data_IF_739873377143
#
_entry.id   IF_739873377143
#
_cell.length_a   1.000
_cell.length_b   1.000
_cell.length_c   1.000
_cell.angle_alpha   90.00
_cell.angle_beta   90.00
_cell.angle_gamma   90.00
#
_symmetry.space_group_name_H-M   'P 1'
#
loop_
_entity.id
_entity.type
_entity.pdbx_description
1 polymer ?
#
# COMPACT_ATOMS: atom_id res chain seq x y z
N UNK A 1 -6.07 -13.18 19.96
CA UNK A 1 -4.70 -12.42 19.60
C UNK A 1 -4.43 -12.30 18.52
N UNK A 2 -2.98 -11.17 19.12
CA UNK A 2 -2.37 -10.28 18.08
C UNK A 2 -2.39 -11.03 16.31
N UNK A 3 -2.63 -10.13 15.69
CA UNK A 3 -2.07 -10.41 13.99
C UNK A 3 -1.10 -10.42 13.94
N UNK A 4 -0.14 -11.53 13.57
CA UNK A 4 1.54 -11.50 13.27
C UNK A 4 1.80 -10.50 12.17
N UNK A 5 1.24 -9.93 11.91
CA UNK A 5 1.10 -9.07 10.47
C UNK A 5 0.60 -7.34 10.67
N UNK A 6 1.04 -7.27 11.59
CA UNK A 6 0.75 -5.49 12.21
C UNK A 6 1.59 -4.06 12.25
N UNK A 7 1.12 -3.12 11.13
CA UNK A 7 2.00 -2.89 10.00
C UNK A 7 2.78 -2.19 10.89
N UNK A 8 2.61 -1.52 12.56
CA UNK A 8 3.41 -0.77 12.97
C UNK A 8 4.46 -1.69 13.56
N UNK A 9 4.94 -2.66 13.89
CA UNK A 9 5.50 -3.67 14.02
C UNK A 9 6.65 -3.90 13.29
N UNK A 10 6.53 -3.46 11.86
CA UNK A 10 7.51 -3.32 11.23
C UNK A 10 8.36 -1.83 10.51
N UNK A 11 7.46 -0.93 10.70
CA UNK A 11 7.97 1.06 10.85
C UNK A 11 9.39 0.97 11.94
N UNK A 12 10.42 1.58 10.83
CA UNK A 12 11.46 1.91 11.72
C UNK A 12 11.74 2.81 13.01
N UNK A 13 11.73 2.43 14.08
CA UNK A 13 11.40 3.29 15.04
C UNK A 13 12.78 4.49 15.65
N UNK A 14 14.11 3.91 15.03
CA UNK A 14 14.74 5.42 15.13
C UNK A 14 15.14 6.79 14.31
N UNK A 15 14.97 7.34 15.47
CA UNK A 15 14.39 8.72 14.79
C UNK A 15 12.60 9.39 14.58
N UNK A 16 11.71 8.52 14.79
CA UNK A 16 9.96 8.22 14.86
C UNK A 16 9.72 8.34 15.91
N UNK A 17 8.36 9.09 16.27
CA UNK A 17 7.31 8.62 17.23
C UNK A 17 6.43 8.37 16.97
N UNK A 18 5.83 7.32 16.54
CA UNK A 18 4.44 6.90 16.12
C UNK A 18 3.39 6.88 17.56
N UNK A 19 1.92 7.62 17.01
CA UNK A 19 1.02 7.27 18.46
C UNK A 19 0.75 6.13 18.69
N UNK A 20 0.22 6.11 20.12
CA UNK A 20 -0.35 4.97 20.71
C UNK A 20 -1.59 4.44 20.38
N UNK A 21 -1.42 3.71 19.26
CA UNK A 21 -3.18 3.76 19.07
C UNK A 21 -2.68 1.82 18.50
N UNK A 22 -3.85 1.14 18.63
CA UNK A 22 -3.85 0.01 18.07
C UNK A 22 -4.14 -0.39 16.48
N UNK A 23 -3.69 0.55 15.86
CA UNK A 23 -3.44 0.86 14.25
C UNK A 23 -2.67 1.95 13.77
N UNK A 24 -2.14 2.01 12.72
CA UNK A 24 -0.72 2.87 12.64
C UNK A 24 -2.09 3.83 11.53
N UNK A 25 -2.75 3.34 10.38
CA UNK A 25 -3.77 4.03 9.30
C UNK A 25 -5.22 4.08 10.29
N UNK A 26 -5.88 5.06 9.47
CA UNK A 26 -7.16 5.09 10.03
C UNK A 26 -7.93 3.52 10.05
N UNK A 27 -8.11 2.98 9.16
CA UNK A 27 -8.68 1.90 8.97
C UNK A 27 -7.68 0.48 8.91
N UNK A 28 -8.29 -0.73 9.66
CA UNK A 28 -7.27 -1.45 9.32
C UNK A 28 -6.86 -2.20 8.52
N UNK A 29 -7.98 -2.42 7.34
CA UNK A 29 -8.04 -2.63 6.04
C UNK A 29 -6.71 -1.64 5.32
N UNK A 30 -6.59 -0.65 5.38
CA UNK A 30 -5.40 0.34 4.92
C UNK A 30 -4.36 -0.34 5.46
N UNK A 31 -3.89 -0.47 6.85
CA UNK A 31 -2.59 -1.18 7.42
C UNK A 31 -2.18 -2.65 6.62
N UNK A 32 -3.36 -3.44 6.61
CA UNK A 32 -3.28 -4.80 5.68
C UNK A 32 -3.06 -4.86 3.99
N UNK A 33 -3.31 -3.54 3.41
CA UNK A 33 -3.16 -3.75 2.49
C UNK A 33 -1.84 -2.71 1.95
N UNK A 34 -1.12 -2.20 2.92
CA UNK A 34 0.56 -1.42 3.12
C UNK A 34 1.13 -3.23 3.01
N UNK A 35 0.66 -3.91 4.24
CA UNK A 35 1.57 -5.09 4.59
C UNK A 35 1.73 -6.27 2.96
N UNK A 36 0.50 -6.19 2.65
CA UNK A 36 -0.06 -6.87 1.04
C UNK A 36 1.69 -6.29 0.20
N UNK A 37 1.13 -5.45 0.03
CA UNK A 37 2.01 -4.99 -0.90
C UNK A 37 2.98 -4.72 -0.59
N UNK A 38 3.84 -4.72 0.43
CA UNK A 38 5.29 -5.07 1.12
C UNK A 38 5.49 -6.83 0.83
N UNK A 39 5.10 -7.45 1.25
CA UNK A 39 4.74 -8.89 0.50
C UNK A 39 5.23 -9.35 -0.24
N UNK A 40 3.83 -8.65 -1.30
CA UNK A 40 4.30 -8.71 -2.93
C UNK A 40 5.84 -8.03 -3.20
N UNK A 41 5.97 -7.53 -2.55
CA UNK A 41 7.24 -6.93 -2.87
C UNK A 41 8.50 -7.31 -2.86
N UNK A 42 8.45 -8.23 -1.65
CA UNK A 42 9.53 -9.67 -1.33
C UNK A 42 10.08 -8.46 -0.13
N UNK A 43 9.48 -7.49 0.59
CA UNK A 43 9.89 -6.93 1.68
C UNK A 43 9.16 -7.58 3.28
N UNK A 44 8.52 -8.03 2.98
CA UNK A 44 8.39 -8.91 4.15
C UNK A 44 7.52 -10.80 3.67
N UNK A 45 7.94 -10.90 4.55
CA UNK A 45 7.20 -12.50 3.90
C UNK A 45 6.05 -13.35 5.05
N UNK A 46 4.68 -13.83 3.98
CA UNK A 46 3.36 -13.71 4.73
C UNK A 46 3.58 -14.53 5.78
N UNK A 47 3.21 -14.11 6.99
CA UNK A 47 2.18 -14.81 7.63
C UNK A 47 3.86 -15.03 9.10
N UNK A 48 5.05 -14.62 8.43
CA UNK A 48 5.81 -14.47 9.20
C UNK A 48 5.88 -13.08 10.12
N UNK A 49 6.16 -12.96 11.03
CA UNK A 49 6.89 -11.57 11.97
C UNK A 49 7.73 -10.64 11.88
N UNK A 50 7.93 -9.72 12.06
CA UNK A 50 8.75 -8.54 11.44
C UNK A 50 10.31 -9.56 11.99
N UNK A 51 10.86 -9.69 11.36
CA UNK A 51 12.19 -10.24 11.07
C UNK A 51 13.10 -9.26 11.22
N UNK A 52 14.32 -9.20 11.61
CA UNK A 52 15.49 -7.91 11.62
C UNK A 52 15.91 -7.83 10.06
N UNK A 53 16.29 -8.39 9.39
CA UNK A 53 15.56 -8.30 8.23
C UNK A 53 14.87 -7.29 7.44
N UNK A 54 13.09 -7.84 7.85
CA UNK A 54 12.15 -7.89 6.93
C UNK A 54 12.16 -5.44 7.36
N UNK A 55 12.63 -5.80 8.69
CA UNK A 55 12.61 -4.02 9.10
C UNK A 55 13.55 -3.43 8.88
N UNK A 56 14.38 -3.77 8.31
CA UNK A 56 15.99 -2.93 7.76
C UNK A 56 15.27 -2.78 6.44
N UNK A 57 14.65 -3.55 5.24
CA UNK A 57 14.29 -3.81 3.77
C UNK A 57 13.30 -3.29 4.06
N UNK A 58 12.36 -2.83 4.26
CA UNK A 58 11.42 -1.96 4.59
C UNK A 58 11.39 -0.48 4.64
N UNK A 59 12.64 0.18 5.85
CA UNK A 59 13.05 1.09 6.06
C UNK A 59 13.94 1.44 5.07
N UNK A 60 14.88 0.67 4.56
CA UNK A 60 15.15 1.44 3.38
C UNK A 60 14.10 1.68 1.97
N UNK A 61 13.10 0.95 1.93
CA UNK A 61 11.84 1.18 0.88
C UNK A 61 11.30 1.90 0.90
N UNK A 62 10.96 2.66 2.66
CA UNK A 62 10.25 3.16 3.18
C UNK A 62 11.07 5.10 2.80
N UNK A 63 12.49 4.89 2.86
CA UNK A 63 13.54 6.09 2.71
C UNK A 63 13.81 6.93 0.91
N UNK A 64 13.75 5.06 0.08
CA UNK A 64 14.04 5.61 -1.22
C UNK A 64 12.50 6.41 -1.64
N UNK A 65 11.28 5.80 -1.41
CA UNK A 65 10.30 6.89 -1.74
C UNK A 65 10.36 8.16 -1.52
N UNK A 66 11.10 8.70 -0.41
CA UNK A 66 10.97 10.07 0.16
C UNK A 66 12.05 10.40 -0.65
N UNK A 67 12.95 9.45 -0.94
CA UNK A 67 14.32 10.19 -2.11
C UNK A 67 13.79 10.45 -3.17
N UNK A 68 13.07 9.31 -4.05
CA UNK A 68 12.25 9.99 -4.95
C UNK A 68 11.42 10.83 -5.07
N UNK A 69 10.85 11.29 -4.19
CA UNK A 69 10.09 12.75 -4.23
C UNK A 69 10.85 13.66 -3.84
N UNK A 70 12.08 13.76 -3.92
CA UNK A 70 12.85 14.68 -4.12
C UNK A 70 13.48 15.19 -5.23
N UNK A 71 13.19 14.11 -6.68
CA UNK A 71 13.61 14.34 -8.16
C UNK A 71 12.99 15.50 -8.61
N UNK A 72 13.42 16.09 -9.33
CA UNK A 72 12.87 17.51 -9.59
C UNK A 72 11.35 17.10 -10.66
N UNK A 73 11.08 15.62 -11.18
CA UNK A 73 9.98 15.85 -12.29
C UNK A 73 8.90 15.31 -10.88
N UNK A 74 8.93 15.20 -9.36
CA UNK A 74 8.10 14.98 -8.76
C UNK A 74 8.00 16.02 -8.21
N UNK A 75 9.20 16.40 -7.40
CA UNK A 75 9.44 17.59 -6.49
C UNK A 75 8.25 19.14 -7.24
N UNK A 76 8.33 19.22 -8.29
CA UNK A 76 7.74 20.05 -9.22
C UNK A 76 6.36 20.10 -8.94
N UNK A 77 5.84 19.41 -8.26
CA UNK A 77 4.20 19.30 -8.45
C UNK A 77 3.99 20.32 -6.87
N UNK A 78 4.78 20.42 -5.81
CA UNK A 78 4.65 21.52 -5.19
C UNK A 78 4.52 22.60 -5.28
N UNK A 79 4.79 23.20 -6.80
CA UNK A 79 5.00 24.33 -7.02
C UNK A 79 3.64 24.96 -7.38
N UNK A 80 3.84 26.42 -7.28
CA UNK A 80 2.02 27.29 -7.42
C UNK A 80 1.99 26.36 -8.33
N UNK A 81 2.20 26.23 -9.48
CA UNK A 81 1.31 25.45 -10.79
C UNK A 81 1.46 24.30 -10.43
N UNK A 82 1.70 23.02 -9.76
CA UNK A 82 1.86 21.64 -10.38
C UNK A 82 0.98 21.03 -9.41
N UNK A 83 0.23 22.35 -8.70
CA UNK A 83 -1.54 21.77 -8.15
C UNK A 83 -1.19 21.35 -6.40
N UNK A 84 -0.16 20.98 -6.05
CA UNK A 84 0.02 20.87 -4.57
C UNK A 84 0.52 19.53 -4.20
N UNK A 85 0.22 19.71 -2.59
CA UNK A 85 0.55 18.38 -1.49
C UNK A 85 -0.04 17.10 -2.31
N UNK A 86 -1.29 17.18 -3.20
CA UNK A 86 -1.96 16.24 -3.34
C UNK A 86 -1.54 15.18 -4.87
N UNK A 87 -1.17 16.42 -5.62
CA UNK A 87 -0.39 16.00 -7.19
C UNK A 87 0.99 15.38 -6.90
N UNK A 88 1.33 16.21 -5.92
CA UNK A 88 2.62 15.70 -5.60
C UNK A 88 3.01 14.30 -5.05
N UNK A 89 2.09 13.80 -4.23
CA UNK A 89 1.89 12.51 -3.75
C UNK A 89 1.06 11.32 -4.55
N UNK A 90 0.43 12.00 -5.34
CA UNK A 90 -0.20 11.25 -6.69
C UNK A 90 1.22 11.00 -7.43
N UNK A 91 1.90 11.81 -7.80
CA UNK A 91 3.32 11.58 -8.75
C UNK A 91 4.05 10.86 -8.06
N UNK A 92 4.26 11.02 -6.72
CA UNK A 92 5.05 10.21 -6.10
C UNK A 92 4.87 8.69 -5.94
N UNK A 93 3.38 8.38 -5.74
CA UNK A 93 2.84 6.92 -5.37
C UNK A 93 3.33 6.35 -7.11
N UNK A 94 2.85 7.43 -8.21
CA UNK A 94 3.48 6.53 -9.42
C UNK A 94 4.62 6.30 -9.52
N UNK A 95 5.70 6.78 -9.03
CA UNK A 95 6.90 6.53 -9.35
C UNK A 95 6.83 5.60 -8.48
N UNK A 96 6.61 5.07 -7.28
CA UNK A 96 7.36 4.18 -5.98
C UNK A 96 6.29 3.01 -6.14
N UNK A 97 7.74 1.60 -7.01
CA UNK A 97 7.25 0.55 -7.46
C UNK A 97 5.92 -0.33 -6.65
N UNK A 98 6.26 -0.45 -5.24
CA UNK A 98 5.77 -1.35 -4.07
C UNK A 98 3.82 -0.82 -4.09
N UNK A 99 3.73 0.80 -4.23
CA UNK A 99 2.90 1.79 -4.05
C UNK A 99 1.46 1.51 -4.92
N UNK A 100 1.98 1.17 -6.27
CA UNK A 100 1.36 1.25 -7.58
C UNK A 100 -0.02 0.42 -6.79
N UNK A 101 -0.12 -0.59 -6.21
CA UNK A 101 -1.46 -1.55 -5.84
C UNK A 101 -2.01 -0.97 -4.26
N UNK A 102 -1.42 0.10 -3.99
CA UNK A 102 -2.44 0.28 -2.48
C UNK A 102 -3.05 1.77 -3.34
N UNK A 103 -3.92 1.85 -2.53
CA UNK A 103 -5.52 3.03 -2.96
C UNK A 103 -4.48 4.13 -3.05
N UNK A 104 -4.80 4.78 -3.39
CA UNK A 104 -4.17 6.69 -3.37
C UNK A 104 -4.37 7.39 -1.71
N UNK A 105 -5.39 6.56 -1.31
CA UNK A 105 -5.72 7.53 0.02
C UNK A 105 -4.65 6.86 1.17
N UNK A 106 -5.19 5.63 0.56
CA UNK A 106 -4.29 5.12 1.85
C UNK A 106 -2.32 5.22 1.42
N UNK A 107 -2.12 5.14 0.34
CA UNK A 107 -0.83 6.32 -0.02
C UNK A 107 -0.84 7.71 0.57
N UNK A 108 -1.56 8.65 0.76
CA UNK A 108 -1.42 10.16 0.87
C UNK A 108 -1.57 9.78 2.40
N UNK A 109 -2.59 8.79 3.31
CA UNK A 109 -2.50 8.76 4.52
C UNK A 109 -1.08 7.92 5.48
N UNK A 110 -0.45 7.02 4.73
CA UNK A 110 0.81 6.67 4.84
C UNK A 110 2.00 7.86 4.62
N UNK A 111 2.11 8.66 4.02
CA UNK A 111 3.19 9.47 3.91
C UNK A 111 2.59 10.51 5.28
N UNK A 112 1.62 10.97 5.15
CA UNK A 112 1.07 11.79 6.26
C UNK A 112 1.72 11.37 7.77
N UNK A 113 1.23 9.99 7.76
CA UNK A 113 1.66 9.16 9.38
C UNK A 113 3.01 8.99 9.14
N UNK A 114 3.55 8.75 8.77
CA UNK A 114 5.10 8.98 8.73
C UNK A 114 6.08 9.98 9.00
N UNK A 115 5.48 10.99 7.94
CA UNK A 115 5.74 12.79 8.79
C UNK A 115 5.67 13.15 9.77
N UNK A 116 4.10 12.78 9.86
CA UNK A 116 3.66 13.34 11.36
C UNK A 116 4.58 12.44 12.72
N UNK A 117 4.72 11.22 12.25
CA UNK A 117 5.51 10.59 13.39
C UNK A 117 7.12 11.03 13.80
N UNK A 118 7.54 11.70 12.29
CA UNK A 118 9.31 12.26 12.60
C UNK A 118 8.94 13.61 12.97
N UNK A 119 7.93 14.67 12.76
CA UNK A 119 7.29 15.65 13.34
C UNK A 119 7.45 15.66 14.71
N UNK A 120 7.07 14.70 15.39
CA UNK A 120 6.67 14.42 16.62
C UNK A 120 7.69 14.04 17.22
N UNK A 121 8.61 13.07 16.94
CA UNK A 121 10.35 13.13 17.31
C UNK A 121 10.80 14.19 17.60
N UNK A 122 10.93 15.22 15.97
CA UNK A 122 11.37 16.71 16.41
C UNK A 122 11.23 17.33 17.23
N UNK A 123 10.03 16.97 18.02
CA UNK A 123 9.07 18.32 18.93
C UNK A 123 9.43 17.61 20.07
N UNK A 124 9.72 16.24 20.36
CA UNK A 124 9.90 15.47 21.46
C UNK A 124 11.18 14.25 21.45
N UNK A 125 12.33 14.72 21.13
CA UNK A 125 13.07 13.84 20.85
C UNK A 125 13.28 12.86 22.01
N UNK A 126 13.62 11.18 21.14
CA UNK A 126 14.04 10.40 22.07
C UNK A 126 15.13 9.60 21.28
N UNK A 127 16.29 9.20 22.08
CA UNK A 127 17.33 8.12 21.67
C UNK A 127 16.65 7.39 20.52
N UNK A 128 17.66 6.87 19.54
CA UNK A 128 19.07 7.59 19.36
C UNK A 128 19.36 9.16 18.62
N UNK A 129 19.88 10.32 19.40
CA UNK A 129 20.09 11.41 19.33
C UNK A 129 20.69 11.51 17.99
N UNK A 130 22.03 10.91 17.19
CA UNK A 130 22.71 10.79 16.95
C UNK A 130 21.89 10.67 15.50
N UNK A 131 22.32 11.64 14.23
CA UNK A 131 21.62 11.45 12.78
C UNK A 131 22.13 10.19 12.12
N UNK A 132 23.09 10.24 12.43
CA UNK A 132 23.56 8.62 11.87
C UNK A 132 23.00 7.14 12.40
N UNK A 133 22.78 7.41 13.47
CA UNK A 133 21.75 6.01 14.03
C UNK A 133 20.40 5.91 14.08
N UNK A 134 20.41 7.33 13.51
CA UNK A 134 18.35 7.12 13.24
C UNK A 134 18.08 6.51 11.86
N UNK A 135 16.93 6.41 11.67
CA UNK A 135 16.36 5.35 10.59
C UNK A 135 16.69 5.94 9.12
N UNK A 136 16.73 5.39 8.11
CA UNK A 136 16.99 5.76 6.86
C UNK A 136 15.70 6.48 6.54
N UNK A 137 14.67 6.06 6.85
CA UNK A 137 13.49 6.85 6.56
C UNK A 137 13.56 8.40 7.26
N UNK A 138 13.72 8.36 8.61
CA UNK A 138 13.73 9.74 9.47
C UNK A 138 14.55 10.72 8.49
N UNK A 139 15.84 10.55 8.13
CA UNK A 139 16.84 11.05 7.38
C UNK A 139 16.34 11.50 5.98
N UNK A 140 15.68 10.46 5.14
CA UNK A 140 14.94 10.97 3.70
C UNK A 140 13.93 11.72 4.02
N UNK A 141 12.95 12.00 5.17
CA UNK A 141 12.08 12.75 5.58
C UNK A 141 12.16 14.05 6.18
N UNK A 142 13.60 14.40 6.65
CA UNK A 142 14.23 15.26 6.54
C UNK A 142 14.57 16.21 5.45
N UNK A 143 15.38 15.40 4.96
CA UNK A 143 15.80 15.54 3.17
C UNK A 143 14.94 16.56 2.55
N UNK A 144 13.73 15.48 2.59
CA UNK A 144 12.61 16.18 1.80
C UNK A 144 11.47 17.30 2.27
N UNK A 145 11.65 17.55 3.20
CA UNK A 145 10.63 18.71 4.47
C UNK A 145 11.61 19.53 3.97
N UNK A 146 13.24 19.66 3.99
CA UNK A 146 14.10 20.77 4.01
C UNK A 146 13.67 21.21 2.70
N UNK A 147 14.24 20.62 1.70
CA UNK A 147 13.51 20.55 -0.23
C UNK A 147 12.65 21.22 -0.07
N UNK A 148 11.35 20.72 0.43
CA UNK A 148 10.17 21.32 0.23
C UNK A 148 9.84 22.79 0.72
N UNK A 149 10.99 23.57 1.17
CA UNK A 149 10.94 24.89 2.37
C UNK A 149 9.40 25.19 2.67
N UNK A 150 9.01 24.04 3.40
CA UNK A 150 7.62 24.48 4.49
C UNK A 150 6.01 24.01 3.45
N UNK A 151 6.30 24.18 2.01
CA UNK A 151 5.47 23.64 1.83
C UNK A 151 4.53 22.61 1.74
N UNK A 152 5.30 21.52 2.76
CA UNK A 152 4.57 20.44 3.36
C UNK A 152 3.89 20.60 4.19
N UNK A 153 2.43 21.14 3.59
CA UNK A 153 1.73 21.99 5.37
C UNK A 153 0.42 20.41 5.74
N UNK A 154 0.08 20.55 7.16
CA UNK A 154 -0.88 19.56 7.63
C UNK A 154 -2.25 20.24 7.20
N UNK A 155 -2.46 21.17 6.55
CA UNK A 155 -3.84 21.83 6.71
C UNK A 155 -4.75 21.18 5.20
N UNK A 156 -3.87 20.51 3.66
CA UNK A 156 -4.28 20.09 2.71
C UNK A 156 -4.42 18.63 3.29
N UNK A 157 -4.02 18.24 4.27
CA UNK A 157 -4.65 16.35 4.84
C UNK A 157 -5.93 16.72 5.42
N UNK A 158 -5.83 17.89 6.26
CA UNK A 158 -7.20 18.24 6.98
C UNK A 158 -8.32 18.60 6.01
N UNK A 159 -8.14 19.66 5.40
CA UNK A 159 -8.94 19.60 4.26
C UNK A 159 -9.59 18.50 3.16
N UNK A 160 -8.66 17.63 2.77
CA UNK A 160 -8.64 16.12 1.81
C UNK A 160 -9.46 15.16 2.93
N UNK A 161 -9.24 14.94 4.12
CA UNK A 161 -10.29 14.70 5.53
C UNK A 161 -11.62 15.29 5.60
N UNK A 162 -11.78 16.30 5.38
CA UNK A 162 -13.14 16.95 5.58
C UNK A 162 -14.23 17.35 4.34
N UNK A 163 -13.24 16.46 3.01
CA UNK A 163 -13.60 16.33 2.03
C UNK A 163 -14.56 15.08 1.47
N UNK A 164 -14.31 13.73 2.61
CA UNK A 164 -14.59 12.68 2.28
C UNK A 164 -13.27 11.54 1.67
N UNK A 165 -11.72 12.58 1.20
CA UNK A 165 -11.13 11.93 0.65
C UNK A 165 -10.44 10.66 1.28
N UNK A 166 -10.64 10.26 2.54
CA UNK A 166 -10.40 8.70 2.68
C UNK A 166 -11.37 7.76 2.34
N UNK A 167 -12.29 7.95 2.19
CA UNK A 167 -13.56 7.05 1.59
C UNK A 167 -12.63 6.48 0.20
N UNK A 168 -12.17 5.36 0.37
CA UNK A 168 -11.47 4.28 -0.91
C UNK A 168 -12.98 3.81 -0.85
N UNK A 169 -13.79 4.17 -2.34
CA UNK A 169 -15.19 3.64 -2.49
C UNK A 169 -14.96 1.64 -2.26
N UNK A 170 -16.19 1.56 -1.35
CA UNK A 170 -16.25 -0.01 -1.19
C UNK A 170 -16.19 -0.81 -2.65
N UNK A 171 -15.02 -1.30 -2.32
CA UNK A 171 -14.83 -2.10 -4.02
C UNK A 171 -16.17 -3.02 -4.20
N UNK A 172 -17.21 -2.78 -4.85
CA UNK A 172 -18.35 -3.59 -4.73
C UNK A 172 -17.76 -5.31 -5.02
N UNK A 173 -17.39 -6.06 -4.23
CA UNK A 173 -17.33 -7.52 -4.58
C UNK A 173 -18.77 -8.08 -3.85
N UNK A 174 -19.85 -7.37 -4.61
CA UNK A 174 -21.01 -7.98 -4.16
C UNK A 174 -21.55 -8.93 -5.80
N UNK A 175 -20.56 -9.68 -5.45
CA UNK A 175 -21.26 -10.69 -6.67
C UNK A 175 -22.69 -11.75 -6.27
N UNK A 176 -23.22 -11.11 -6.51
CA UNK A 176 -24.87 -11.83 -6.48
C UNK A 176 -25.95 -11.16 -7.47
N UNK A 177 -25.22 -12.60 -8.69
CA UNK A 177 -26.34 -12.39 -9.68
C UNK A 177 -27.84 -13.60 -9.47
N UNK A 178 -28.52 -13.13 -9.25
CA UNK A 178 -30.08 -14.07 -9.17
C UNK A 178 -29.87 -14.91 -9.00
N UNK A 179 -31.47 -15.43 -8.32
CA UNK A 179 -32.61 -16.03 -8.29
C UNK A 179 -33.62 -15.75 -7.71
N UNK A 180 -34.60 -15.45 -8.26
CA UNK A 180 -35.93 -15.72 -8.27
C UNK A 180 -36.54 -15.92 -6.94
N UNK A 181 -37.56 -15.07 -7.13
CA UNK A 181 -38.90 -15.10 -5.89
C UNK A 181 -39.60 -16.56 -6.21
N UNK A 182 -39.56 -17.21 -4.54
CA UNK A 182 -40.73 -18.03 -4.42
C UNK A 182 -40.91 -18.15 -3.04
N UNK A 183 -41.87 -17.20 -2.69
CA UNK A 183 -43.22 -17.38 -1.67
C UNK A 183 -43.36 -18.76 -1.27
N UNK A 184 -42.93 -19.02 0.55
CA UNK A 184 -44.17 -19.70 1.69
C UNK A 184 -43.63 -19.48 2.77
N UNK A 185 -45.78 -19.11 3.32
CA UNK A 185 -44.78 -18.47 4.72
C UNK A 185 -45.14 -19.93 5.70
N UNK A 186 -44.87 -19.84 7.13
CA UNK A 186 -45.14 -20.13 8.47
C UNK A 186 -45.67 -21.80 8.38
N UNK A 187 -45.04 -22.84 8.75
CA UNK A 187 -45.69 -23.51 10.22
C UNK A 187 -45.27 -23.98 11.35
N UNK A 188 -45.30 -24.00 12.43
CA UNK A 188 -44.89 -24.12 13.80
C UNK A 188 -44.83 -26.27 13.68
N UNK A 189 -43.72 -26.62 14.57
CA UNK A 189 -43.71 -27.96 14.35
C UNK A 189 -42.21 -28.34 15.70
N UNK A 190 -42.27 -28.49 17.11
CA UNK A 190 -41.65 -29.39 17.79
C UNK A 190 -41.47 -30.31 17.40
N UNK A 191 -40.83 -30.97 17.52
CA UNK A 191 -40.06 -32.46 16.88
C UNK A 191 -38.39 -32.93 17.18
N UNK A 192 -38.19 -33.24 18.38
CA UNK A 192 -36.77 -34.41 19.15
C UNK A 192 -36.50 -35.44 18.04
N UNK A 193 -35.19 -34.88 17.16
CA UNK A 193 -34.28 -36.27 16.97
C UNK A 193 -33.13 -35.72 16.89
N UNK A 194 -32.26 -35.73 18.41
CA UNK A 194 -31.06 -37.01 18.03
C UNK A 194 -30.21 -37.21 17.03
N UNK A 195 -28.76 -37.36 17.78
CA UNK A 195 -27.81 -38.18 16.63
C UNK A 195 -27.27 -37.54 15.14
N UNK A 196 -26.71 -36.66 15.41
CA UNK A 196 -25.57 -36.47 13.99
C UNK A 196 -24.09 -35.80 14.47
N UNK A 197 -23.20 -36.96 14.87
CA UNK A 197 -21.79 -36.03 14.70
C UNK A 197 -21.54 -35.67 13.68
N UNK A 198 -20.66 -34.22 13.47
CA UNK A 198 -20.12 -34.00 12.25
C UNK A 198 -18.81 -33.68 12.48
N UNK A 199 -18.00 -34.85 11.85
CA UNK A 199 -16.50 -35.24 11.82
C UNK A 199 -15.77 -33.90 11.81
N UNK A 200 -14.88 -33.75 12.58
CA UNK A 200 -13.63 -32.66 12.51
C UNK A 200 -12.35 -32.74 11.54
N UNK A 201 -12.72 -33.47 10.44
CA UNK A 201 -11.49 -34.15 9.78
C UNK A 201 -11.73 -33.87 8.09
N UNK A 202 -11.89 -32.49 7.72
CA UNK A 202 -11.00 -32.56 6.34
C UNK A 202 -11.30 -31.07 5.72
N UNK A 203 -10.15 -30.24 6.35
CA UNK A 203 -9.73 -28.81 5.57
C UNK A 203 -8.57 -28.86 5.66
N UNK A 204 -7.43 -29.56 4.98
CA UNK A 204 -6.34 -29.70 4.91
C UNK A 204 -6.26 -30.00 3.48
N UNK A 205 -7.19 -29.37 2.35
CA UNK A 205 -7.17 -29.96 0.99
C UNK A 205 -7.16 -28.30 0.02
N UNK A 206 -6.03 -28.00 -0.02
CA UNK A 206 -5.63 -27.10 -1.62
C UNK A 206 -6.60 -26.02 -1.74
N UNK A 207 -5.97 -24.69 -1.44
CA UNK A 207 -5.10 -24.37 -2.68
C UNK A 207 -4.44 -24.71 -3.35
N UNK A 208 -5.30 -24.82 -4.25
CA UNK A 208 -5.38 -25.24 -5.51
C UNK A 208 -6.26 -24.63 -6.61
N UNK A 209 -6.04 -23.20 -6.66
CA UNK A 209 -6.41 -22.68 -7.68
C UNK A 209 -5.22 -21.36 -8.01
N UNK A 210 -4.03 -21.95 -8.47
CA UNK A 210 -3.29 -20.79 -9.57
C UNK A 210 -3.85 -20.78 -10.82
N UNK A 211 -4.32 -19.75 -10.86
CA UNK A 211 -4.46 -19.56 -12.33
C UNK A 211 -3.34 -19.16 -12.76
N UNK A 212 -2.84 -20.25 -13.38
CA UNK A 212 -1.93 -20.15 -14.62
C UNK A 212 -2.86 -19.38 -16.08
N UNK A 213 -1.95 -17.62 -16.42
CA UNK A 213 -2.39 -16.99 -17.19
C UNK A 213 -1.02 -16.93 -17.78
N UNK A 214 -0.06 -17.70 -18.27
CA UNK A 214 0.63 -17.69 -19.21
C UNK A 214 0.00 -18.26 -20.45
N UNK A 215 -0.34 -16.98 -21.29
CA UNK A 215 -0.29 -17.63 -23.16
C UNK A 215 -1.27 -16.99 -23.72
N UNK A 216 -1.20 -15.22 -23.62
CA UNK A 216 -1.55 -14.52 -24.39
C UNK A 216 -0.65 -13.47 -24.84
N UNK A 217 0.54 -13.47 -25.29
CA UNK A 217 0.92 -12.37 -26.17
C UNK A 217 2.74 -12.57 -26.92
N UNK A 218 2.79 -13.95 -27.40
CA UNK A 218 3.34 -13.97 -28.82
C UNK A 218 2.70 -14.55 -29.72
N UNK A 219 2.71 -13.61 -30.96
CA UNK A 219 2.37 -13.52 -31.64
C UNK A 219 2.45 -12.14 -32.70
N UNK A 220 3.69 -11.44 -32.81
CA UNK A 220 3.67 -10.55 -33.90
C UNK A 220 4.50 -11.07 -34.57
N UNK A 221 4.14 -11.45 -35.99
CA UNK A 221 5.34 -11.86 -37.52
C UNK A 221 6.45 -11.29 -37.58
N UNK A 222 7.22 -11.60 -37.89
CA UNK A 222 8.49 -10.89 -38.60
C UNK A 222 7.45 -11.08 -39.87
N UNK A 223 7.31 -9.34 -40.29
CA UNK A 223 7.07 -9.38 -41.98
C UNK A 223 8.32 -8.73 -41.96
N UNK A 224 9.65 -9.80 -42.77
CA UNK A 224 10.35 -9.80 -43.79
C UNK A 224 9.49 -8.66 -44.87
N UNK A 225 10.00 -7.61 -45.04
CA UNK A 225 9.82 -7.06 -46.80
C UNK A 225 11.30 -6.45 -46.69
N UNK A 226 12.51 -7.40 -47.38
CA UNK A 226 13.43 -7.05 -48.11
C UNK A 226 12.94 -6.80 -49.27
N UNK A 227 12.29 -5.57 -49.64
CA UNK A 227 12.38 -4.88 -51.07
C UNK A 227 13.49 -4.06 -51.62
N UNK A 228 14.00 -5.03 -52.60
CA UNK A 228 15.00 -5.00 -53.07
C UNK A 228 14.47 -3.91 -54.37
N UNK A 229 14.62 -2.89 -54.67
CA UNK A 229 14.29 -1.75 -55.42
C UNK A 229 16.06 -1.80 -56.06
N UNK A 230 16.80 -2.31 -56.73
CA UNK A 230 17.80 -2.06 -58.02
C UNK A 230 17.31 -1.21 -58.70
N UNK A 231 17.82 -0.11 -58.89
CA UNK A 231 17.71 1.22 -59.85
C UNK A 231 19.29 1.00 -60.53
N UNK A 232 18.77 0.54 -62.06
CA UNK A 232 20.08 1.06 -62.86
C UNK A 232 19.26 1.67 -63.57
N UNK A 233 20.34 2.26 -64.66
CA UNK A 233 19.87 3.38 -65.64
C UNK A 233 19.37 4.28 -65.59
N UNK A 234 20.16 5.85 -65.91
CA UNK A 234 20.91 6.08 -67.32
C UNK A 234 21.55 7.22 -66.57
#
# INVERSE_FOLDING_TARGET
>A
MPHKNDLELFLPRAGMIYPPACRFLKRKRQDVRVMISFEKAGFAEPGKGPRRRAKRVIDEALAEMFTLGMQPEIISHLSAGGGGLLDFLCALKHNVTWAKRIGESTFIQLCERLVKARRAWQENPRPPFDPNQQSKTARSIDALLGATEGRWNGVEFEIYELVGGWEEGEDENGNDKNNSESSTPLDSTTGLFDGMQIDMGDLTTALEDFINEDAIREGVEQMDLNDRMDIDDN
#
